data_IF_692832107632
#
_entry.id   IF_692832107632
#
_cell.length_a   1.000
_cell.length_b   1.000
_cell.length_c   1.000
_cell.angle_alpha   90.00
_cell.angle_beta   90.00
_cell.angle_gamma   90.00
#
_symmetry.space_group_name_H-M   'P 1'
#
loop_
_entity.id
_entity.type
_entity.pdbx_description
1 polymer ?
#
# COMPACT_ATOMS: atom_id res chain seq x y z
N UNK A 1 -17.47 -23.59 26.97
CA UNK A 1 -16.98 -22.90 27.34
C UNK A 1 -17.67 -21.63 26.53
N UNK A 2 -18.41 -21.01 27.73
CA UNK A 2 -19.71 -20.67 26.98
C UNK A 2 -18.97 -19.26 26.52
N UNK A 3 -18.98 -19.22 25.23
CA UNK A 3 -18.99 -17.64 24.52
C UNK A 3 -19.53 -16.73 24.81
N UNK A 4 -18.82 -16.08 26.03
CA UNK A 4 -19.46 -14.65 26.45
C UNK A 4 -19.46 -13.64 25.87
N UNK A 5 -19.45 -13.55 24.50
CA UNK A 5 -19.78 -12.70 23.15
C UNK A 5 -20.37 -13.08 22.33
N UNK A 6 -20.94 -11.95 21.76
CA UNK A 6 -22.20 -12.32 20.35
C UNK A 6 -21.33 -11.64 19.66
N UNK A 7 -21.57 -12.37 18.43
CA UNK A 7 -21.20 -11.63 16.82
C UNK A 7 -22.25 -11.00 16.06
N UNK A 8 -21.96 -9.76 15.49
CA UNK A 8 -23.01 -9.06 15.07
C UNK A 8 -22.38 -7.80 13.70
N UNK A 9 -23.59 -7.70 12.65
CA UNK A 9 -23.14 -6.53 12.01
C UNK A 9 -22.47 -5.70 12.45
N UNK A 10 -22.15 -4.27 11.99
CA UNK A 10 -21.69 -3.21 11.91
C UNK A 10 -23.45 -2.48 11.95
N UNK A 11 -24.01 -1.29 12.68
CA UNK A 11 -24.43 -0.54 12.55
C UNK A 11 -24.40 0.97 13.16
N UNK A 12 -25.09 1.90 11.79
CA UNK A 12 -24.39 3.14 12.08
C UNK A 12 -24.92 3.61 13.61
N UNK A 13 -23.40 4.42 14.33
CA UNK A 13 -23.07 4.85 15.68
C UNK A 13 -22.50 3.93 16.40
N UNK A 14 -21.75 2.75 15.84
CA UNK A 14 -21.10 2.48 16.32
C UNK A 14 -19.36 2.57 16.37
N UNK A 15 -19.08 3.65 15.53
CA UNK A 15 -18.10 4.47 15.11
C UNK A 15 -17.49 4.78 16.50
N UNK A 16 -18.23 5.18 17.67
CA UNK A 16 -17.82 5.30 19.04
C UNK A 16 -17.17 4.17 20.16
N UNK A 17 -17.74 3.40 19.65
CA UNK A 17 -17.41 1.77 20.19
C UNK A 17 -16.56 1.02 19.67
N UNK A 18 -16.23 1.52 18.33
CA UNK A 18 -15.01 0.73 17.50
C UNK A 18 -13.45 1.63 17.68
N UNK A 19 -14.29 3.07 18.09
CA UNK A 19 -12.75 3.85 18.20
C UNK A 19 -12.77 3.39 19.94
N UNK A 20 -13.41 3.32 20.66
CA UNK A 20 -12.69 2.49 22.10
C UNK A 20 -11.73 1.48 22.02
N UNK A 21 -12.52 0.60 21.01
CA UNK A 21 -11.65 -0.88 21.29
C UNK A 21 -10.24 -0.11 20.53
N UNK A 22 -10.14 0.85 19.42
CA UNK A 22 -8.90 1.29 18.91
C UNK A 22 -7.76 1.51 19.80
N UNK A 23 -8.60 2.57 20.61
CA UNK A 23 -8.01 3.14 21.57
C UNK A 23 -7.24 1.99 23.16
N UNK A 24 -7.87 1.48 22.97
CA UNK A 24 -7.55 -0.29 24.03
C UNK A 24 -6.30 -1.14 23.23
N UNK A 25 -6.64 -1.19 22.00
CA UNK A 25 -5.41 -1.77 20.99
C UNK A 25 -4.06 -1.23 20.94
N UNK A 26 -4.27 0.45 20.69
CA UNK A 26 -2.96 1.07 20.44
C UNK A 26 -3.00 2.61 21.62
N UNK A 27 -2.61 1.72 22.65
CA UNK A 27 -2.74 2.98 23.61
C UNK A 27 -1.45 4.04 23.40
N UNK A 28 -0.50 4.08 22.53
CA UNK A 28 0.25 4.51 22.54
C UNK A 28 0.13 5.77 21.60
N UNK A 29 -1.17 5.51 20.26
CA UNK A 29 -1.10 6.71 19.62
C UNK A 29 -2.20 7.77 19.87
N UNK A 30 -2.23 8.91 18.87
CA UNK A 30 -2.94 9.92 19.45
C UNK A 30 -4.76 9.46 19.34
N UNK A 31 -5.25 9.74 20.19
CA UNK A 31 -6.59 9.60 20.12
C UNK A 31 -7.54 10.96 20.17
N UNK A 32 -7.50 11.59 19.04
CA UNK A 32 -8.77 12.62 18.71
C UNK A 32 -9.74 11.85 17.85
N UNK A 33 -10.62 11.94 18.67
CA UNK A 33 -11.76 10.77 17.99
C UNK A 33 -12.84 11.67 16.60
N UNK A 34 -12.79 12.94 16.48
CA UNK A 34 -13.26 13.68 15.13
C UNK A 34 -12.00 13.19 14.27
N UNK A 35 -10.60 13.81 14.28
CA UNK A 35 -9.75 13.27 13.37
C UNK A 35 -10.00 11.78 13.07
N UNK A 36 -9.84 10.79 13.97
CA UNK A 36 -10.22 9.52 13.31
C UNK A 36 -11.48 8.99 12.74
N UNK A 37 -12.44 9.81 13.21
CA UNK A 37 -14.19 9.52 12.87
C UNK A 37 -13.28 9.86 11.09
N UNK A 38 -12.96 11.26 10.87
CA UNK A 38 -12.72 11.90 9.37
C UNK A 38 -12.15 10.69 8.43
N UNK A 39 -11.04 10.25 8.94
CA UNK A 39 -10.22 9.21 8.22
C UNK A 39 -10.80 7.73 8.35
N UNK A 40 -11.69 7.60 8.87
CA UNK A 40 -12.65 6.32 9.41
C UNK A 40 -13.42 6.71 8.23
N UNK A 41 -14.41 7.63 8.28
CA UNK A 41 -15.78 7.52 7.10
C UNK A 41 -15.19 7.91 5.56
N UNK A 42 -13.86 8.33 5.35
CA UNK A 42 -13.40 8.15 4.33
C UNK A 42 -12.98 6.85 3.70
N UNK A 43 -12.46 6.16 4.54
CA UNK A 43 -12.22 4.91 4.28
C UNK A 43 -13.35 3.77 3.88
N UNK A 44 -13.96 3.69 5.10
CA UNK A 44 -14.83 2.88 5.50
C UNK A 44 -16.45 3.05 4.83
N UNK A 45 -16.74 4.20 4.54
CA UNK A 45 -17.97 5.24 3.59
C UNK A 45 -18.01 5.35 2.32
N UNK A 46 -16.74 6.22 2.13
CA UNK A 46 -16.66 7.06 1.04
C UNK A 46 -15.70 6.07 0.10
N UNK A 47 -15.67 5.09 0.04
CA UNK A 47 -14.64 4.19 -1.01
C UNK A 47 -15.48 3.77 -2.49
N UNK A 48 -15.26 4.04 -3.48
CA UNK A 48 -15.33 4.56 -4.53
C UNK A 48 -16.47 2.81 -5.31
N UNK A 49 -15.08 1.72 -4.59
CA UNK A 49 -15.77 0.60 -5.15
C UNK A 49 -16.83 0.03 -4.19
N UNK A 50 -17.73 0.56 -2.95
CA UNK A 50 -18.20 0.39 -2.08
C UNK A 50 -18.56 0.29 -0.70
N UNK A 51 -19.02 0.45 -0.04
CA UNK A 51 -19.11 0.48 1.51
C UNK A 51 -18.30 -0.59 2.18
N UNK A 52 -17.33 -0.80 2.98
CA UNK A 52 -16.81 -1.85 3.96
C UNK A 52 -17.42 -2.55 4.11
N UNK A 53 -17.42 -3.79 4.51
CA UNK A 53 -17.98 -5.21 4.81
C UNK A 53 -17.26 -5.31 6.42
N UNK A 54 -18.27 -5.24 7.67
CA UNK A 54 -17.62 -5.34 8.97
C UNK A 54 -18.42 -6.38 9.94
N UNK A 55 -18.10 -7.18 10.92
CA UNK A 55 -17.78 -7.44 11.11
C UNK A 55 -17.58 -7.09 12.99
N UNK A 56 -18.38 -7.40 14.38
CA UNK A 56 -18.37 -6.85 15.69
C UNK A 56 -18.92 -7.77 16.37
N UNK A 57 -17.71 -7.83 17.14
CA UNK A 57 -18.22 -8.86 18.73
C UNK A 57 -17.94 -7.92 19.59
N UNK A 58 -19.09 -8.57 20.23
CA UNK A 58 -19.84 -7.37 21.08
C UNK A 58 -19.71 -8.49 22.88
N UNK A 59 -19.77 -8.06 23.94
CA UNK A 59 -19.55 -8.58 25.13
C UNK A 59 -20.10 -7.26 26.06
N UNK A 60 -21.19 -7.29 26.97
CA UNK A 60 -21.72 -6.56 27.60
C UNK A 60 -22.40 -5.17 27.32
N UNK A 61 -22.86 -5.12 26.25
CA UNK A 61 -22.66 -3.72 25.31
C UNK A 61 -21.48 -2.86 24.91
N UNK A 62 -20.13 -3.70 25.20
CA UNK A 62 -19.18 -3.28 25.02
C UNK A 62 -18.60 -4.34 23.34
N UNK A 63 -18.49 -3.05 22.37
CA UNK A 63 -17.64 -4.04 21.05
C UNK A 63 -16.34 -4.65 21.75
N UNK A 64 -15.57 -5.65 21.56
CA UNK A 64 -14.66 -6.66 21.78
C UNK A 64 -14.01 -7.13 21.10
N UNK A 65 -14.06 -6.75 19.54
CA UNK A 65 -13.51 -7.41 18.30
C UNK A 65 -14.17 -6.82 17.17
N UNK A 66 -13.12 -6.04 16.40
CA UNK A 66 -13.75 -5.66 14.90
C UNK A 66 -12.67 -6.87 13.87
N UNK A 67 -13.34 -7.00 12.85
CA UNK A 67 -12.77 -7.14 11.67
C UNK A 67 -13.31 -6.63 10.14
N UNK A 68 -12.70 -5.92 9.66
CA UNK A 68 -13.11 -4.97 8.40
C UNK A 68 -12.54 -5.35 7.00
N UNK A 69 -13.15 -5.41 5.69
CA UNK A 69 -12.88 -5.29 4.55
C UNK A 69 -12.88 -4.33 3.79
N UNK A 70 -12.39 -3.69 2.72
CA UNK A 70 -12.40 -2.71 1.94
C UNK A 70 -12.86 -3.31 0.56
N UNK A 71 -14.17 -3.29 -0.22
CA UNK A 71 -14.05 -3.57 -1.27
C UNK A 71 -12.93 -2.80 -2.13
N UNK A 72 -12.26 -3.30 -2.93
CA UNK A 72 -11.18 -2.98 -4.38
C UNK A 72 -11.62 -3.13 -5.94
N UNK A 73 -11.50 -2.45 -6.68
CA UNK A 73 -11.59 -3.05 -7.85
C UNK A 73 -9.91 -3.40 -8.47
N UNK A 74 -9.56 -5.00 -8.93
CA UNK A 74 -8.56 -5.84 -9.27
C UNK A 74 -9.06 -5.69 -11.09
N UNK A 75 -7.92 -4.79 -12.15
CA UNK A 75 -7.97 -5.62 -13.30
C UNK A 75 -7.28 -6.86 -13.39
N UNK A 76 -7.54 -7.97 -13.82
CA UNK A 76 -7.50 -8.88 -14.41
C UNK A 76 -7.45 -9.72 -15.51
N UNK A 77 -5.72 -10.14 -15.57
CA UNK A 77 -5.88 -10.23 -17.63
C UNK A 77 -7.07 -9.11 -18.16
N UNK A 78 -7.29 -7.59 -18.29
CA UNK A 78 -8.27 -6.99 -18.75
C UNK A 78 -9.22 -6.74 -18.50
N UNK A 79 -9.67 -7.84 -17.16
CA UNK A 79 -11.38 -7.78 -16.82
C UNK A 79 -11.73 -7.25 -15.22
N UNK A 80 -12.66 -6.35 -15.16
CA UNK A 80 -12.86 -6.07 -14.14
C UNK A 80 -13.32 -7.03 -13.12
N UNK A 81 -12.73 -7.02 -12.10
CA UNK A 81 -13.17 -7.74 -10.65
C UNK A 81 -13.20 -7.52 -9.27
N UNK A 82 -14.10 -7.95 -9.06
CA UNK A 82 -14.30 -7.36 -7.54
C UNK A 82 -13.70 -8.30 -6.17
N UNK A 83 -12.87 -7.42 -5.61
CA UNK A 83 -12.17 -7.74 -4.62
C UNK A 83 -12.11 -7.20 -3.53
N UNK A 84 -11.52 -7.36 -2.51
CA UNK A 84 -11.70 -6.44 -1.03
C UNK A 84 -9.96 -6.78 -0.23
N UNK A 85 -9.48 -5.33 0.41
CA UNK A 85 -8.59 -5.54 1.23
C UNK A 85 -8.86 -5.81 2.96
N UNK A 86 -8.24 -6.58 3.27
CA UNK A 86 -8.24 -7.12 4.51
C UNK A 86 -7.42 -5.72 5.67
N UNK A 87 -8.43 -5.06 6.50
CA UNK A 87 -8.10 -4.20 7.14
C UNK A 87 -8.50 -4.62 8.41
N UNK A 88 -7.69 -3.45 9.46
CA UNK A 88 -8.44 -3.56 10.79
C UNK A 88 -8.88 -4.47 11.88
N UNK A 89 -8.09 -5.44 11.90
CA UNK A 89 -8.38 -6.73 12.80
C UNK A 89 -7.89 -6.60 13.96
N UNK A 90 -8.81 -6.20 15.03
CA UNK A 90 -9.05 -5.39 16.42
C UNK A 90 -9.69 -6.81 17.17
N UNK A 91 -8.50 -6.93 18.25
CA UNK A 91 -9.79 -7.61 19.36
C UNK A 91 -8.91 -7.02 20.62
N UNK A 92 -10.01 -6.49 21.78
CA UNK A 92 -9.49 -6.09 22.95
C UNK A 92 -8.39 -6.68 23.55
N UNK A 93 -7.53 -6.29 24.76
CA UNK A 93 -6.71 -7.33 25.12
C UNK A 93 -7.01 -8.04 25.71
N UNK A 94 -7.59 -7.81 26.87
CA UNK A 94 -8.57 -8.96 27.79
C UNK A 94 -9.37 -9.95 27.28
N UNK A 95 -9.94 -10.06 25.77
CA UNK A 95 -10.35 -11.10 25.04
C UNK A 95 -9.67 -11.48 23.46
N UNK A 96 -8.70 -11.55 23.53
CA UNK A 96 -7.63 -12.54 23.07
C UNK A 96 -7.49 -13.57 23.06
N UNK A 97 -7.18 -14.53 22.40
CA UNK A 97 -7.37 -16.40 22.42
C UNK A 97 -8.59 -16.68 22.68
N UNK A 98 -10.03 -16.04 22.30
CA UNK A 98 -10.75 -16.46 22.56
C UNK A 98 -11.54 -16.81 21.15
N UNK A 99 -10.59 -16.49 20.06
CA UNK A 99 -11.36 -16.70 19.00
C UNK A 99 -11.99 -15.98 17.58
N UNK A 100 -12.11 -14.97 19.09
CA UNK A 100 -12.95 -13.13 18.10
C UNK A 100 -12.51 -12.90 16.45
N UNK A 101 -11.18 -12.91 16.45
CA UNK A 101 -10.72 -12.61 14.91
C UNK A 101 -11.27 -13.63 14.50
N UNK A 102 -10.71 -14.58 14.23
CA UNK A 102 -11.24 -15.93 13.46
C UNK A 102 -12.50 -16.41 13.40
N UNK A 103 -13.70 -16.53 14.41
CA UNK A 103 -15.12 -15.99 14.12
C UNK A 103 -15.35 -14.87 12.89
N UNK A 104 -14.94 -13.86 13.27
CA UNK A 104 -15.53 -12.85 12.94
C UNK A 104 -15.08 -12.77 10.84
N UNK A 105 -13.53 -12.95 11.09
CA UNK A 105 -13.14 -12.81 9.35
C UNK A 105 -13.54 -13.92 8.54
N UNK A 106 -14.30 -15.40 9.59
CA UNK A 106 -14.92 -15.99 9.13
C UNK A 106 -16.15 -15.48 8.09
N UNK A 107 -16.59 -14.80 9.06
CA UNK A 107 -17.99 -14.25 8.91
C UNK A 107 -18.27 -13.15 7.74
N UNK A 108 -17.06 -12.30 7.86
CA UNK A 108 -17.23 -11.52 6.75
C UNK A 108 -16.31 -12.01 5.78
N UNK A 109 -15.86 -13.05 5.35
CA UNK A 109 -15.24 -13.49 4.09
C UNK A 109 -16.26 -14.15 3.04
N UNK A 110 -17.48 -14.51 4.27
CA UNK A 110 -18.46 -15.22 3.82
C UNK A 110 -19.52 -14.85 3.12
N UNK A 111 -19.57 -13.38 3.53
CA UNK A 111 -20.87 -12.46 3.31
C UNK A 111 -20.33 -12.34 1.95
N UNK A 112 -18.85 -11.35 2.21
CA UNK A 112 -18.20 -11.01 0.79
C UNK A 112 -18.18 -12.27 -0.54
N UNK A 113 -18.08 -13.34 -0.29
CA UNK A 113 -18.63 -13.81 -1.17
C UNK A 113 -19.82 -13.81 -2.01
N UNK A 114 -20.81 -14.00 -0.83
CA UNK A 114 -22.17 -13.40 -1.60
C UNK A 114 -22.58 -12.17 -2.26
N UNK A 115 -21.57 -11.07 -1.92
CA UNK A 115 -21.83 -9.99 -2.74
C UNK A 115 -20.97 -9.91 -3.76
N UNK A 116 -20.52 -11.22 -4.08
CA UNK A 116 -19.26 -11.17 -5.57
C UNK A 116 -17.94 -10.72 -5.32
N UNK A 117 -17.48 -10.71 -4.25
CA UNK A 117 -15.99 -10.10 -3.93
C UNK A 117 -15.13 -11.40 -4.46
N UNK A 118 -14.58 -11.52 -5.11
CA UNK A 118 -13.40 -13.50 -5.49
C UNK A 118 -12.45 -13.23 -4.92
N UNK A 119 -11.68 -12.14 -4.41
CA UNK A 119 -10.64 -12.13 -3.62
C UNK A 119 -10.46 -11.18 -2.44
N UNK A 120 -9.73 -11.86 -1.50
CA UNK A 120 -9.31 -11.01 -0.22
C UNK A 120 -8.27 -10.68 -0.09
N UNK A 121 -7.56 -9.50 -0.68
CA UNK A 121 -5.56 -9.50 -0.04
C UNK A 121 -5.74 -8.98 1.12
N UNK A 122 -4.32 -9.50 1.09
CA UNK A 122 -3.82 -8.28 2.90
C UNK A 122 -2.05 -8.15 2.86
N UNK A 123 -1.67 -7.39 3.85
CA UNK A 123 -0.58 -7.11 3.81
C UNK A 123 0.21 -6.98 5.32
N UNK A 124 -0.57 -8.86 6.11
CA UNK A 124 -0.36 -8.79 7.27
C UNK A 124 1.68 -8.37 8.01
N UNK A 125 1.44 -7.91 9.42
CA UNK A 125 2.52 -8.30 9.89
C UNK A 125 3.18 -9.42 10.37
N UNK A 126 4.35 -9.69 10.74
CA UNK A 126 4.71 -10.80 10.73
C UNK A 126 3.67 -11.87 11.90
N UNK A 127 3.08 -11.20 12.81
CA UNK A 127 2.35 -11.86 13.80
C UNK A 127 0.97 -12.18 13.73
N UNK A 128 0.50 -10.70 12.32
CA UNK A 128 -0.52 -11.60 12.21
C UNK A 128 -1.00 -12.39 11.00
N UNK A 129 0.57 -12.89 10.18
CA UNK A 129 0.84 -13.81 8.85
C UNK A 129 0.81 -15.12 9.22
N UNK A 130 1.64 -15.26 10.60
CA UNK A 130 1.43 -16.73 10.98
C UNK A 130 -0.45 -16.98 11.16
N UNK A 131 -0.85 -16.31 11.37
CA UNK A 131 -2.73 -16.40 12.09
C UNK A 131 -3.40 -16.57 10.82
N UNK A 132 -3.38 -15.75 9.82
CA UNK A 132 -4.28 -16.30 8.54
C UNK A 132 -4.03 -17.57 7.74
N UNK A 133 -2.52 -17.72 7.56
CA UNK A 133 -2.46 -19.25 6.73
C UNK A 133 -2.58 -19.80 7.91
N UNK A 134 -2.37 -20.38 9.18
CA UNK A 134 -2.95 -21.31 9.57
C UNK A 134 -3.95 -22.01 9.98
N UNK A 135 -4.88 -20.85 9.87
CA UNK A 135 -6.07 -20.69 10.78
C UNK A 135 -7.30 -20.23 10.03
N UNK A 136 -6.81 -19.68 8.91
CA UNK A 136 -8.01 -18.99 7.75
C UNK A 136 -7.74 -18.66 6.09
N UNK A 137 -6.78 -20.19 5.89
CA UNK A 137 -6.95 -20.70 4.56
C UNK A 137 -6.42 -19.62 3.59
N UNK A 138 -5.46 -18.38 3.88
CA UNK A 138 -5.05 -17.87 2.98
C UNK A 138 -3.59 -18.35 2.53
N UNK A 139 -3.47 -18.03 1.69
CA UNK A 139 -2.44 -18.45 0.67
C UNK A 139 -1.03 -17.22 0.69
N UNK A 140 0.21 -17.20 0.72
CA UNK A 140 1.19 -16.33 0.27
C UNK A 140 1.63 -16.48 -1.32
N UNK A 141 1.35 -14.75 -1.93
CA UNK A 141 1.97 -14.25 -3.04
C UNK A 141 3.52 -14.19 -3.30
N UNK A 142 3.45 -12.84 -2.22
CA UNK A 142 4.87 -12.73 -1.92
C UNK A 142 5.26 -11.92 -0.81
N UNK A 143 6.71 -11.75 -0.70
CA UNK A 143 7.12 -10.43 0.08
C UNK A 143 7.19 -9.73 -0.81
N UNK A 144 6.79 -8.10 -0.33
CA UNK A 144 7.20 -6.89 -0.71
C UNK A 144 8.36 -6.60 -1.07
N UNK A 145 8.95 -5.84 -1.94
CA UNK A 145 10.64 -5.80 -2.44
C UNK A 145 10.55 -4.10 -1.67
N UNK A 146 11.96 -3.51 -0.82
CA UNK A 146 12.08 -2.41 -0.64
C UNK A 146 12.96 -2.18 -1.53
N UNK A 147 12.89 -1.25 -2.30
CA UNK A 147 14.14 0.03 -2.51
C UNK A 147 14.16 1.30 -1.87
N UNK A 148 15.50 1.67 -1.70
CA UNK A 148 16.10 2.71 -1.16
C UNK A 148 17.08 3.29 -1.94
N UNK A 149 16.65 4.76 -1.90
CA UNK A 149 17.35 5.93 -2.68
C UNK A 149 18.27 6.70 -1.39
N UNK A 150 18.94 6.18 -0.98
CA UNK A 150 19.72 7.36 -0.34
C UNK A 150 19.82 8.77 -1.09
N UNK A 151 19.51 10.25 -0.61
CA UNK A 151 20.07 11.29 -1.21
C UNK A 151 21.34 12.38 -0.10
N UNK A 152 20.69 12.08 1.01
CA UNK A 152 21.80 12.47 2.43
C UNK A 152 22.54 11.15 3.08
N UNK A 153 23.51 10.56 2.92
CA UNK A 153 24.38 9.34 3.32
C UNK A 153 24.12 9.49 4.77
N UNK A 154 24.68 10.53 5.43
CA UNK A 154 24.83 10.67 6.70
C UNK A 154 23.11 10.31 7.74
N UNK A 155 22.55 11.20 7.26
CA UNK A 155 21.12 11.08 7.96
C UNK A 155 20.64 9.67 7.66
N UNK A 156 20.92 9.02 6.50
CA UNK A 156 20.03 7.91 5.67
C UNK A 156 20.62 6.92 6.67
N UNK A 157 22.18 6.67 7.13
CA UNK A 157 22.64 5.92 7.81
C UNK A 157 21.72 5.99 9.54
N UNK A 158 21.81 7.41 9.50
CA UNK A 158 21.27 6.99 10.79
C UNK A 158 20.08 7.02 11.27
N UNK A 159 19.02 7.00 10.51
CA UNK A 159 17.76 6.16 9.82
C UNK A 159 17.98 4.66 10.54
N UNK A 160 18.92 4.34 9.76
CA UNK A 160 18.83 2.53 9.30
C UNK A 160 19.65 1.95 10.44
N UNK A 161 20.37 2.93 11.09
CA UNK A 161 21.56 2.34 12.21
C UNK A 161 20.59 2.18 13.51
N UNK A 162 19.81 2.78 13.63
CA UNK A 162 18.12 2.38 14.65
C UNK A 162 17.56 1.34 14.32
N UNK A 163 17.60 0.81 13.28
CA UNK A 163 17.34 -0.67 13.34
C UNK A 163 18.70 -0.91 13.64
N UNK A 164 18.89 -2.25 14.12
CA UNK A 164 20.03 -3.05 14.55
C UNK A 164 20.99 -4.08 13.51
N UNK A 165 20.08 -4.11 12.35
CA UNK A 165 21.01 -4.64 11.23
C UNK A 165 21.29 -3.77 10.51
N UNK A 166 21.12 -2.18 10.47
CA UNK A 166 22.08 -1.74 9.26
C UNK A 166 23.10 -0.60 9.74
N UNK A 167 23.71 -0.73 10.62
CA UNK A 167 24.97 0.05 11.05
C UNK A 167 25.84 -0.61 10.91
N UNK A 168 26.17 -2.11 10.80
CA UNK A 168 27.11 -2.62 10.20
C UNK A 168 27.66 -2.59 8.87
N UNK A 169 26.60 -2.04 7.69
CA UNK A 169 27.01 -2.17 6.52
C UNK A 169 27.19 -0.80 5.63
N UNK A 170 26.85 0.05 6.23
CA UNK A 170 27.25 1.60 6.08
C UNK A 170 28.33 2.26 6.54
N UNK A 171 29.58 1.72 5.22
CA UNK A 171 30.80 2.50 5.83
C UNK A 171 30.96 3.32 4.81
N UNK A 172 31.90 4.72 5.14
CA UNK A 172 32.10 5.80 4.20
C UNK A 172 32.61 4.99 2.89
N UNK A 173 33.32 4.31 2.49
CA UNK A 173 33.53 2.90 1.32
C UNK A 173 32.37 2.67 0.42
N UNK A 174 31.50 2.74 1.30
CA UNK A 174 30.38 2.29 0.27
C UNK A 174 29.30 3.75 -0.16
N UNK A 175 29.72 5.07 -0.02
CA UNK A 175 29.31 6.13 -0.93
C UNK A 175 30.11 6.25 -1.84
N UNK A 176 31.56 5.88 -1.45
CA UNK A 176 32.55 6.21 -2.49
C UNK A 176 32.60 5.30 -4.04
N UNK A 177 31.77 3.64 -3.75
CA UNK A 177 31.84 2.63 -4.74
C UNK A 177 30.48 2.94 -5.39
N UNK A 178 29.40 3.56 -4.52
CA UNK A 178 28.05 3.55 -4.81
C UNK A 178 28.22 4.84 -5.86
N UNK A 179 28.77 6.14 -5.90
CA UNK A 179 28.57 6.84 -6.54
C UNK A 179 29.94 7.22 -8.39
N UNK A 180 30.77 6.05 -8.24
CA UNK A 180 31.57 5.27 -9.31
C UNK A 180 30.38 4.34 -9.82
N UNK A 181 29.94 3.73 -9.17
CA UNK A 181 28.78 2.68 -9.93
C UNK A 181 27.45 3.17 -11.17
N UNK A 182 27.18 4.82 -10.79
CA UNK A 182 26.13 4.86 -11.37
C UNK A 182 26.96 6.27 -12.70
N UNK A 183 28.30 6.59 -12.78
CA UNK A 183 28.56 7.48 -13.63
C UNK A 183 28.90 6.50 -15.03
N UNK A 184 28.48 5.20 -14.96
CA UNK A 184 29.20 4.79 -16.66
C UNK A 184 27.33 4.21 -17.26
N UNK A 185 26.46 4.66 -16.89
CA UNK A 185 25.36 4.53 -17.24
C UNK A 185 24.75 4.77 -18.63
N UNK A 186 24.03 4.41 -19.50
CA UNK A 186 23.51 4.86 -20.80
C UNK A 186 22.55 5.73 -20.45
N UNK A 187 22.59 7.22 -20.79
CA UNK A 187 21.27 8.09 -21.03
C UNK A 187 20.34 7.67 -21.50
N UNK A 188 18.94 7.60 -20.98
CA UNK A 188 18.26 7.23 -21.45
C UNK A 188 17.57 8.00 -22.46
N UNK A 189 16.52 7.51 -23.46
CA UNK A 189 16.23 7.94 -24.65
C UNK A 189 15.48 9.21 -24.15
N UNK A 190 15.25 10.18 -24.67
CA UNK A 190 14.79 11.28 -24.81
C UNK A 190 13.65 11.59 -25.66
N UNK A 191 11.97 11.45 -24.85
CA UNK A 191 11.13 11.83 -25.27
C UNK A 191 10.74 13.08 -26.15
N UNK A 192 10.96 13.40 -27.20
CA UNK A 192 10.88 14.92 -27.60
C UNK A 192 9.16 15.30 -26.47
N UNK A 193 9.16 16.43 -26.49
CA UNK A 193 8.30 17.40 -25.91
C UNK A 193 7.42 16.40 -24.49
N UNK A 194 7.93 15.76 -23.64
CA UNK A 194 7.85 14.95 -22.38
C UNK A 194 8.07 16.05 -21.57
N UNK A 195 6.78 16.48 -20.54
CA UNK A 195 7.20 17.29 -19.72
C UNK A 195 7.07 16.52 -18.53
N UNK A 196 8.01 16.99 -17.31
CA UNK A 196 7.27 16.09 -16.07
C UNK A 196 7.16 17.23 -14.81
N UNK A 197 6.15 17.74 -14.42
CA UNK A 197 5.43 18.66 -13.49
C UNK A 197 4.97 17.80 -12.21
N UNK A 198 4.47 18.88 -11.18
CA UNK A 198 3.79 18.69 -10.49
C UNK A 198 2.27 19.14 -10.27
N UNK A 199 1.50 18.27 -9.64
CA UNK A 199 -0.21 18.71 -9.79
C UNK A 199 -0.40 18.17 -8.42
N UNK A 200 -1.56 19.43 -8.34
CA UNK A 200 -2.33 19.39 -7.11
C UNK A 200 -3.69 18.23 -6.88
N UNK A 201 -4.35 18.04 -7.67
CA UNK A 201 -5.46 17.01 -8.20
C UNK A 201 -5.04 15.90 -9.44
N UNK A 202 -5.99 14.94 -9.29
CA UNK A 202 -6.78 13.92 -10.38
C UNK A 202 -8.06 14.48 -11.12
N UNK A 203 -7.98 13.98 -13.06
CA UNK A 203 -8.55 14.51 -13.49
C UNK A 203 -8.99 13.01 -14.42
N UNK A 204 -10.13 13.38 -15.42
CA UNK A 204 -10.38 12.48 -16.52
C UNK A 204 -8.96 12.02 -17.14
N UNK A 205 -7.86 12.92 -17.58
CA UNK A 205 -6.75 12.27 -18.25
C UNK A 205 -6.22 10.99 -17.69
N UNK A 206 -6.65 10.98 -16.43
CA UNK A 206 -5.74 9.51 -15.31
C UNK A 206 -6.84 8.18 -16.12
N UNK A 207 -8.24 8.26 -16.32
CA UNK A 207 -8.91 7.22 -16.81
C UNK A 207 -8.07 6.84 -18.30
N UNK A 208 -7.96 8.12 -19.39
CA UNK A 208 -6.89 7.72 -20.83
C UNK A 208 -5.61 7.11 -20.53
N UNK A 209 -4.66 7.39 -19.03
CA UNK A 209 -3.63 6.79 -19.27
C UNK A 209 -4.27 5.04 -18.52
N UNK A 210 -4.94 5.47 -17.76
CA UNK A 210 -5.75 3.81 -17.29
C UNK A 210 -5.89 3.08 -18.29
N UNK A 211 -6.52 3.10 -19.39
CA UNK A 211 -6.82 2.74 -20.38
C UNK A 211 -5.88 2.03 -21.22
N UNK A 212 -4.65 2.93 -21.18
CA UNK A 212 -3.61 2.50 -21.51
C UNK A 212 -2.62 1.26 -21.33
N UNK A 213 -2.59 1.48 -19.76
CA UNK A 213 -1.64 0.84 -19.04
C UNK A 213 -2.36 -0.64 -18.37
N UNK A 214 -3.80 -0.87 -18.65
CA UNK A 214 -4.29 -1.68 -17.57
C UNK A 214 -4.06 -3.69 -17.97
N UNK A 215 -3.52 -3.38 -19.37
CA UNK A 215 -3.39 -4.85 -19.80
C UNK A 215 -2.02 -4.72 -20.20
N UNK A 216 -0.90 -4.32 -19.06
CA UNK A 216 0.64 -4.47 -19.35
C UNK A 216 0.76 -4.89 -17.99
N UNK A 217 -0.02 -5.07 -17.45
CA UNK A 217 -0.27 -6.26 -16.46
C UNK A 217 -1.01 -7.34 -16.15
N UNK A 218 -0.50 -8.49 -15.85
CA UNK A 218 -1.95 -8.95 -15.73
C UNK A 218 -2.79 -9.01 -14.31
N UNK A 219 -2.52 -8.97 -13.03
CA UNK A 219 -3.27 -8.56 -12.17
C UNK A 219 -2.93 -7.11 -11.46
N UNK A 220 -3.61 -6.34 -11.68
CA UNK A 220 -3.65 -4.63 -10.76
C UNK A 220 -4.66 -4.15 -10.00
N UNK A 221 -4.35 -3.26 -9.75
CA UNK A 221 -5.58 -2.55 -8.94
C UNK A 221 -6.00 -1.64 -9.63
N UNK A 222 -7.24 -1.40 -9.72
CA UNK A 222 -8.11 0.11 -10.86
C UNK A 222 -7.44 0.73 -10.68
N UNK A 223 -6.83 2.05 -11.77
CA UNK A 223 -6.22 3.12 -11.64
C UNK A 223 -6.91 3.93 -12.38
N UNK A 224 -8.52 4.51 -11.99
CA UNK A 224 -8.73 5.10 -12.77
C UNK A 224 -8.85 6.55 -12.08
N UNK A 225 -9.41 7.81 -12.28
CA UNK A 225 -9.69 8.91 -11.90
C UNK A 225 -10.29 8.67 -10.40
N UNK A 226 -11.57 8.05 -10.18
CA UNK A 226 -12.38 8.08 -9.47
C UNK A 226 -10.99 7.60 -8.19
N UNK A 227 -10.80 6.27 -8.23
CA UNK A 227 -9.93 5.55 -7.25
C UNK A 227 -9.03 6.32 -7.18
N UNK A 228 -8.24 6.95 -7.79
CA UNK A 228 -6.80 7.69 -7.68
C UNK A 228 -7.15 9.26 -6.29
N UNK A 229 -8.25 10.01 -6.67
CA UNK A 229 -9.15 10.95 -6.06
C UNK A 229 -9.29 10.94 -4.62
N UNK A 230 -10.33 9.60 -4.57
CA UNK A 230 -10.39 8.82 -3.37
C UNK A 230 -9.23 8.41 -2.73
N UNK A 231 -8.14 7.71 -3.02
CA UNK A 231 -7.23 6.87 -2.33
C UNK A 231 -6.26 7.79 -1.95
N UNK A 232 -5.65 9.11 -2.51
CA UNK A 232 -4.66 9.90 -2.66
C UNK A 232 -5.50 11.12 -1.98
N UNK A 233 -6.97 11.25 -1.97
CA UNK A 233 -7.26 12.38 -1.31
C UNK A 233 -7.68 12.16 0.57
N UNK A 234 -7.06 10.99 0.82
CA UNK A 234 -7.38 10.58 2.45
C UNK A 234 -7.15 12.07 3.31
N UNK A 235 -8.23 12.21 4.82
CA UNK A 235 -7.36 13.25 4.92
C UNK A 235 -6.68 13.61 5.94
N UNK A 236 -6.26 14.51 6.19
CA UNK A 236 -4.25 14.97 6.32
C UNK A 236 -3.12 14.50 5.55
N UNK A 237 -3.79 13.65 4.62
CA UNK A 237 -2.70 13.13 3.75
C UNK A 237 -1.83 13.21 2.79
N UNK A 238 -0.88 14.50 3.05
CA UNK A 238 -0.23 15.72 2.32
C UNK A 238 0.50 14.61 1.15
N UNK A 239 0.14 14.41 -0.04
CA UNK A 239 0.36 13.44 -1.06
C UNK A 239 0.91 14.67 -2.06
N UNK A 240 2.15 14.52 -2.81
CA UNK A 240 2.66 15.35 -3.77
C UNK A 240 2.91 14.25 -5.07
N UNK A 241 1.86 15.04 -6.53
CA UNK A 241 1.70 14.09 -7.19
C UNK A 241 2.34 14.74 -8.43
N UNK A 242 3.21 13.88 -8.72
CA UNK A 242 4.07 14.41 -10.47
C UNK A 242 3.54 13.40 -11.69
N UNK A 243 2.93 14.33 -12.76
CA UNK A 243 3.32 13.98 -14.03
C UNK A 243 3.90 14.08 -15.19
N UNK A 244 4.22 12.97 -15.62
CA UNK A 244 4.75 13.08 -17.44
C UNK A 244 3.54 13.34 -18.33
N UNK A 245 3.96 14.11 -18.75
CA UNK A 245 2.67 14.72 -20.02
C UNK A 245 3.43 15.33 -21.35
N UNK A 246 2.86 14.61 -22.32
CA UNK A 246 3.02 15.27 -23.54
C UNK A 246 1.67 15.63 -24.72
N UNK A 247 1.54 16.84 -25.22
CA UNK A 247 0.18 16.99 -26.29
C UNK A 247 -0.56 16.69 -25.15
N UNK A 248 -0.53 17.07 -23.96
CA UNK A 248 -1.90 17.15 -23.00
C UNK A 248 -2.29 16.11 -22.41
N UNK A 249 -1.73 14.98 -23.24
CA UNK A 249 -1.63 13.62 -22.56
C UNK A 249 -0.87 13.12 -21.43
N UNK A 250 -1.66 12.26 -20.32
CA UNK A 250 -0.49 12.20 -18.96
C UNK A 250 -0.28 10.82 -19.86
N UNK A 251 1.14 10.70 -19.67
CA UNK A 251 1.88 8.96 -20.07
C UNK A 251 2.50 8.37 -18.95
N UNK A 252 2.52 8.86 -17.59
CA UNK A 252 2.65 8.30 -16.47
C UNK A 252 2.92 9.27 -15.37
N UNK A 253 3.07 8.49 -13.99
CA UNK A 253 2.59 9.72 -13.07
C UNK A 253 3.08 9.12 -11.62
N UNK A 254 3.40 9.10 -10.67
CA UNK A 254 4.10 9.05 -9.43
C UNK A 254 3.39 9.89 -8.58
N UNK A 255 3.35 9.01 -6.89
CA UNK A 255 2.49 9.62 -5.48
C UNK A 255 3.78 9.58 -4.89
N UNK A 256 4.05 10.19 -4.09
CA UNK A 256 4.91 10.20 -3.09
C UNK A 256 4.08 11.08 -1.58
N UNK A 257 4.44 10.68 -0.85
CA UNK A 257 4.38 10.99 0.96
C UNK A 257 5.43 11.61 1.25
N UNK A 258 5.46 12.88 1.75
CA UNK A 258 6.96 13.27 2.99
C UNK A 258 6.70 12.86 4.74
N UNK A 259 7.40 11.96 5.14
CA UNK A 259 7.10 12.19 6.78
C UNK A 259 8.41 12.40 7.42
N UNK A 260 8.64 12.93 8.24
CA UNK A 260 9.56 13.43 9.20
C UNK A 260 9.47 12.16 10.36
N UNK A 261 10.93 11.05 10.39
CA UNK A 261 11.24 10.61 11.46
C UNK A 261 12.37 11.21 12.16
N UNK A 262 12.25 10.92 13.07
CA UNK A 262 13.49 11.48 14.36
C UNK A 262 14.62 12.81 13.58
N UNK A 263 13.06 13.60 13.00
CA UNK A 263 14.17 15.14 12.47
C UNK A 263 14.70 14.71 11.45
N UNK A 264 14.49 13.91 10.61
CA UNK A 264 14.79 13.29 8.89
C UNK A 264 14.06 13.09 7.96
N UNK A 265 13.85 13.88 7.09
CA UNK A 265 12.97 13.83 6.39
C UNK A 265 12.86 12.53 5.09
N UNK A 266 12.17 11.97 5.15
CA UNK A 266 11.91 10.57 3.96
C UNK A 266 10.55 11.07 3.37
N UNK A 267 11.17 10.47 2.09
CA UNK A 267 9.94 10.45 1.04
C UNK A 267 9.36 8.86 0.81
N UNK A 268 8.23 9.15 0.97
CA UNK A 268 7.84 7.25 0.18
C UNK A 268 7.27 7.45 -0.98
N UNK A 269 7.53 6.75 -1.92
CA UNK A 269 6.22 6.76 -3.24
C UNK A 269 5.91 5.46 -2.92
N UNK A 270 4.15 5.62 -2.98
CA UNK A 270 3.14 5.36 -2.81
C UNK A 270 2.54 4.52 -4.18
N UNK A 271 3.07 5.20 -5.19
CA UNK A 271 2.38 4.67 -6.67
C UNK A 271 2.94 5.39 -7.57
N UNK A 272 3.16 4.44 -8.34
CA UNK A 272 3.81 5.02 -9.40
C UNK A 272 3.08 4.20 -11.27
N UNK A 273 3.07 4.66 -12.30
CA UNK A 273 2.59 4.26 -13.10
C UNK A 273 2.48 4.55 -14.38
N UNK A 274 3.07 3.94 -15.24
CA UNK A 274 3.59 4.48 -16.85
C UNK A 274 3.66 3.90 -17.78
N UNK A 275 2.74 4.42 -19.24
CA UNK A 275 3.08 3.55 -20.29
C UNK A 275 4.31 3.12 -20.91
N UNK A 276 5.03 3.20 -20.56
CA UNK A 276 6.83 3.00 -20.93
C UNK A 276 7.32 3.25 -19.97
N UNK A 277 8.69 2.21 -19.96
CA UNK A 277 10.32 2.83 -19.37
C UNK A 277 10.92 4.12 -19.56
N UNK A 278 10.23 4.13 -20.88
CA UNK A 278 11.24 5.48 -21.36
C UNK A 278 10.45 6.74 -20.39
N UNK A 279 8.94 6.94 -19.98
CA UNK A 279 8.15 7.43 -19.25
C UNK A 279 8.71 7.22 -17.61
N UNK A 280 8.93 6.60 -17.38
CA UNK A 280 9.26 6.29 -15.76
C UNK A 280 10.67 7.31 -15.61
N UNK A 281 11.54 6.76 -15.96
CA UNK A 281 12.80 7.47 -16.26
C UNK A 281 12.77 8.88 -15.72
N UNK A 282 12.38 9.83 -16.78
CA UNK A 282 12.01 11.31 -16.47
C UNK A 282 11.40 11.54 -14.75
N UNK A 283 10.30 10.69 -14.54
CA UNK A 283 9.50 11.00 -13.73
C UNK A 283 10.41 10.79 -12.87
N UNK A 284 11.33 9.46 -12.28
CA UNK A 284 12.13 9.91 -11.14
C UNK A 284 13.31 10.39 -10.80
N UNK A 285 13.54 11.22 -11.70
CA UNK A 285 14.19 11.74 -12.06
C UNK A 285 14.22 13.32 -11.59
N UNK A 286 13.38 13.86 -11.90
CA UNK A 286 12.37 14.78 -11.35
C UNK A 286 12.29 14.89 -9.85
N UNK A 287 11.62 13.59 -9.27
CA UNK A 287 11.28 13.52 -8.16
C UNK A 287 12.77 12.99 -7.03
N UNK A 288 13.75 12.81 -7.70
CA UNK A 288 15.29 12.89 -6.73
C UNK A 288 15.34 13.97 -6.75
N UNK A 289 15.49 15.11 -7.93
CA UNK A 289 15.57 16.77 -7.48
C UNK A 289 14.94 17.47 -6.88
N UNK A 290 13.65 16.82 -7.06
CA UNK A 290 12.42 17.71 -5.68
C UNK A 290 12.68 17.50 -4.52
N UNK A 291 13.20 15.71 -4.07
CA UNK A 291 13.59 15.64 -2.81
C UNK A 291 15.31 16.53 -2.64
N UNK A 292 15.77 16.19 -3.17
CA UNK A 292 16.94 17.30 -2.86
C UNK A 292 17.10 18.50 -2.44
N UNK A 293 16.12 19.47 -3.49
CA UNK A 293 15.59 20.71 -3.28
C UNK A 293 14.65 20.45 -2.04
N UNK A 294 14.20 19.69 -1.30
CA UNK A 294 13.41 19.54 -0.41
C UNK A 294 14.12 18.78 1.00
N UNK A 295 15.99 18.58 0.85
CA UNK A 295 16.48 17.72 1.72
C UNK A 295 15.95 17.06 2.59
N UNK A 296 15.07 15.72 1.51
CA UNK A 296 14.51 14.79 1.76
C UNK A 296 16.17 14.00 1.88
N UNK A 297 16.54 13.31 2.87
CA UNK A 297 17.57 12.34 3.34
C UNK A 297 17.14 11.02 2.53
N UNK A 298 16.23 10.20 2.46
CA UNK A 298 15.97 9.15 1.81
C UNK A 298 14.68 8.74 1.10
N UNK A 299 14.82 8.26 -0.35
CA UNK A 299 13.43 7.72 -0.72
C UNK A 299 13.52 5.93 -0.92
N UNK A 300 12.11 6.06 -0.10
CA UNK A 300 11.89 4.43 0.03
C UNK A 300 11.12 4.26 -1.17
N UNK A 301 10.64 3.17 -1.54
CA UNK A 301 9.51 2.71 -2.30
C UNK A 301 9.64 1.09 -2.17
N UNK A 302 8.67 0.53 -1.90
CA UNK A 302 7.54 -0.91 -1.91
C UNK A 302 6.45 -1.23 -2.80
N UNK A 303 7.27 -2.52 -3.41
CA UNK A 303 6.53 -2.93 -4.46
C UNK A 303 6.61 -4.03 -4.47
N UNK A 304 5.80 -4.65 -5.47
CA UNK A 304 6.07 -6.17 -5.95
C UNK A 304 6.64 -5.88 -7.14
N UNK A 305 8.08 -6.20 -7.01
CA UNK A 305 8.70 -5.61 -8.41
C UNK A 305 8.29 -6.23 -10.12
N UNK A 306 7.74 -5.65 -10.84
CA UNK A 306 8.38 -5.82 -12.53
C UNK A 306 9.15 -5.75 -12.62
N UNK A 307 9.87 -6.64 -13.47
CA UNK A 307 11.83 -6.48 -13.96
C UNK A 307 11.95 -5.09 -14.71
N UNK A 308 10.79 -4.52 -15.11
CA UNK A 308 11.32 -3.14 -15.81
C UNK A 308 11.38 -1.89 -14.73
N UNK A 309 10.01 -1.72 -13.71
CA UNK A 309 10.13 -0.76 -12.92
C UNK A 309 11.97 -0.83 -12.09
N UNK A 310 11.95 -2.04 -11.91
CA UNK A 310 13.20 -2.21 -10.98
C UNK A 310 14.37 -1.88 -11.54
N UNK A 311 14.59 -2.26 -12.69
CA UNK A 311 15.94 -1.68 -13.52
C UNK A 311 16.29 -0.35 -13.52
N UNK A 312 14.64 0.44 -13.88
CA UNK A 312 14.51 1.49 -13.72
C UNK A 312 15.25 2.37 -12.51
N UNK A 313 14.53 1.99 -11.75
CA UNK A 313 14.75 2.24 -10.29
C UNK A 313 15.94 2.41 -10.14
N UNK A 314 16.38 1.20 -10.13
CA UNK A 314 18.45 0.64 -10.11
C UNK A 314 19.16 1.92 -11.04
N UNK A 315 18.75 1.91 -12.22
CA UNK A 315 19.52 3.05 -13.63
C UNK A 315 19.61 4.42 -12.32
N UNK A 316 18.66 4.76 -11.71
CA UNK A 316 18.49 5.64 -10.64
C UNK A 316 18.98 5.89 -9.32
N UNK A 317 19.44 4.61 -9.29
CA UNK A 317 20.21 4.78 -8.15
C UNK A 317 19.57 3.84 -6.67
N UNK A 318 18.62 3.41 -6.71
CA UNK A 318 17.84 3.09 -5.76
C UNK A 318 18.28 1.26 -5.67
N UNK A 319 18.71 1.22 -4.51
CA UNK A 319 19.34 -0.72 -3.88
C UNK A 319 17.78 -1.18 -3.08
N UNK A 320 17.90 -2.43 -3.62
CA UNK A 320 17.36 -3.30 -2.92
C UNK A 320 18.27 -4.05 -1.75
N UNK A 321 18.01 -3.85 -0.25
CA UNK A 321 18.62 -4.49 0.50
C UNK A 321 18.16 -6.08 0.94
N UNK A 322 18.60 -7.21 0.87
CA UNK A 322 18.07 -8.27 0.70
C UNK A 322 16.99 -8.83 1.60
N UNK A 323 18.22 -8.17 2.80
CA UNK A 323 17.87 -8.63 4.43
C UNK A 323 16.35 -7.73 4.80
N UNK A 324 16.14 -6.30 4.30
CA UNK A 324 15.26 -5.76 4.00
C UNK A 324 13.61 -6.22 3.83
N UNK A 325 13.23 -7.18 4.43
CA UNK A 325 11.90 -7.90 4.28
C UNK A 325 10.73 -6.45 4.69
N UNK A 326 10.24 -6.11 2.92
CA UNK A 326 9.06 -5.37 3.03
C UNK A 326 7.63 -6.10 3.80
N UNK A 327 6.31 -6.03 3.88
CA UNK A 327 5.41 -6.67 3.94
C UNK A 327 4.83 -7.70 3.46
N UNK A 328 4.82 -8.44 4.39
CA UNK A 328 3.96 -9.68 3.34
C UNK A 328 2.79 -9.38 2.76
N UNK A 329 2.64 -10.45 1.71
CA UNK A 329 1.72 -10.14 0.54
C UNK A 329 1.24 -11.26 0.53
N UNK A 330 -0.51 -11.37 0.73
CA UNK A 330 -1.40 -12.65 0.94
C UNK A 330 -2.06 -12.45 -0.03
N UNK A 331 -3.47 -13.22 -0.09
CA UNK A 331 -4.60 -13.44 -0.63
C UNK A 331 -5.41 -14.44 0.15
N UNK A 332 -6.56 -14.38 0.01
CA UNK A 332 -7.82 -15.37 0.69
C UNK A 332 -8.78 -15.43 -0.82
N UNK A 333 -8.75 -16.70 -1.43
CA UNK A 333 -10.07 -17.18 -2.54
C UNK A 333 -11.44 -16.93 -1.90
N UNK A 334 -12.01 -16.24 -2.15
CA UNK A 334 -13.91 -16.37 -2.10
C UNK A 334 -14.51 -17.06 -2.70
N UNK A 335 -13.74 -17.58 -4.30
CA UNK A 335 -14.23 -18.48 -5.59
C UNK A 335 -13.31 -19.23 -6.32
N UNK A 336 -13.65 -20.11 -6.66
CA UNK A 336 -12.98 -21.06 -7.84
C UNK A 336 -12.84 -20.63 -8.97
N UNK A 337 -13.54 -19.69 -9.09
CA UNK A 337 -13.93 -19.06 -10.72
C UNK A 337 -12.10 -18.40 -11.47
N UNK A 338 -11.03 -18.41 -10.30
CA UNK A 338 -9.83 -17.98 -10.66
C UNK A 338 -8.77 -19.12 -10.13
N UNK A 339 -8.34 -19.47 -11.02
CA UNK A 339 -7.33 -20.56 -9.77
C UNK A 339 -6.10 -20.25 -9.36
N UNK A 340 -5.88 -20.70 -7.36
CA UNK A 340 -5.31 -19.98 -7.09
C UNK A 340 -3.53 -20.55 -7.65
N UNK A 341 -3.37 -21.57 -8.37
CA UNK A 341 -2.32 -21.39 -8.85
C UNK A 341 -1.82 -20.31 -9.87
N UNK A 342 -2.74 -19.42 -10.52
CA UNK A 342 -2.65 -18.44 -11.64
C UNK A 342 -2.41 -17.08 -10.00
N UNK A 343 -3.49 -17.15 -9.12
CA UNK A 343 -3.01 -15.92 -7.67
C UNK A 343 -1.82 -15.95 -7.26
N UNK A 344 -1.66 -17.32 -6.64
CA UNK A 344 -0.33 -17.79 -6.19
C UNK A 344 0.62 -16.90 -7.19
N UNK A 345 0.58 -16.92 -7.95
CA UNK A 345 2.24 -16.61 -9.02
C UNK A 345 2.62 -15.28 -8.73
N UNK A 346 3.49 -14.77 -7.98
CA UNK A 346 3.90 -13.45 -7.95
C UNK A 346 4.23 -12.68 -8.89
N UNK A 347 4.43 -13.19 -10.15
CA UNK A 347 4.92 -12.61 -11.16
C UNK A 347 3.67 -11.92 -12.25
N UNK A 348 2.51 -12.28 -11.61
CA UNK A 348 1.33 -11.98 -12.43
C UNK A 348 0.63 -10.91 -11.98
N UNK A 349 1.39 -10.49 -10.57
CA UNK A 349 0.80 -9.20 -9.67
C UNK A 349 1.67 -7.87 -9.84
N UNK A 350 0.73 -6.81 -9.93
CA UNK A 350 1.27 -5.38 -10.17
C UNK A 350 0.91 -4.97 -8.49
N UNK A 351 1.52 -5.17 -7.85
CA UNK A 351 1.12 -4.12 -6.15
C UNK A 351 2.38 -3.39 -5.87
N UNK A 352 1.80 -2.33 -5.61
CA UNK A 352 2.58 -1.14 -4.40
C UNK A 352 2.03 -1.05 -3.34
N UNK A 353 2.81 -0.41 -2.44
CA UNK A 353 2.34 0.01 -0.74
C UNK A 353 1.29 1.14 -1.32
N UNK A 354 0.65 1.90 -2.04
CA UNK A 354 -0.22 2.09 -2.28
C UNK A 354 -1.71 1.21 -2.42
N UNK A 355 -1.34 -0.13 -2.38
CA UNK A 355 -2.49 -0.33 -2.73
C UNK A 355 -2.67 -1.52 -1.45
N UNK A 356 -1.99 -0.82 -0.23
CA UNK A 356 -2.30 -1.65 0.71
C UNK A 356 -3.30 -0.60 1.91
N UNK A 357 -3.40 -0.85 2.97
CA UNK A 357 -4.02 -0.43 4.17
C UNK A 357 -3.30 1.18 4.45
N UNK A 358 -1.98 1.37 4.55
CA UNK A 358 -0.69 2.13 4.72
C UNK A 358 -1.43 3.59 4.29
N UNK A 359 -1.53 4.69 5.30
CA UNK A 359 -2.03 5.95 4.14
C UNK A 359 -1.32 6.94 4.94
#
# INVERSE_FOLDING_TARGET
MDKKWAMRDYHEGDEEGIFELFRAVYPQREHDYGKWLRWWRWMYKDNPAGPARMGLAEQNGKIVGYCAILPMRLSIMGKIVLASLAVDKLTHPDHRRRGIYETLAKKVYAEAAGDGIRIVLGFPNQFSHAAIIEKLDWFDIANMQIMLKPLNWKDAIGLVAKNQYLGSIFSPVASLLWDKTLHGRKKPDVIEGLTVKQVTSFDERFDILWNKVADQFQIMVLRNNNYLRWRYGAPEANYSIFIAEKDSEIWGYLVIKYITDSGIKVGIIFDMVAQSKDVLDPLIRKLIRDCQQNRVALIQYQLRANKVYRRVLQRNGFISLPFIKGSYFCAYSTSTDISQQFLGNPDNWFVQIGDSDLV
#
